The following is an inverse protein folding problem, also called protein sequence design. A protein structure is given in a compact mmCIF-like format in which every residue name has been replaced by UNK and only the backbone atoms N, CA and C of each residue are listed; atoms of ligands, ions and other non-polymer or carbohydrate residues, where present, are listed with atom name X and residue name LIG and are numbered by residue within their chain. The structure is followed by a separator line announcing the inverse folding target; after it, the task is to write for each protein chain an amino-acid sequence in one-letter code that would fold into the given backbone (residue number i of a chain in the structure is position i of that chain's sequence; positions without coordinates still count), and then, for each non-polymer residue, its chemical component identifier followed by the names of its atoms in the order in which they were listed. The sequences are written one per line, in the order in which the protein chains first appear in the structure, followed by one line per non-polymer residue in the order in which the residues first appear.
data_IF_727731885894
#
_entry.id   IF_727731885894
#
_cell.length_a   1.000
_cell.length_b   1.000
_cell.length_c   1.000
_cell.angle_alpha   90.00
_cell.angle_beta   90.00
_cell.angle_gamma   90.00
#
_symmetry.space_group_name_H-M   'P 1'
#
loop_
_entity.id
_entity.type
_entity.pdbx_description
1 polymer ?
#
# COMPACT_ATOMS: atom_id res chain seq x y z
N UNK A 1 3.28 -6.36 11.81
CA UNK A 1 1.72 -6.41 12.51
C UNK A 1 1.80 -7.78 13.26
N UNK A 2 2.37 -7.61 14.43
CA UNK A 2 2.96 -9.45 15.34
C UNK A 2 1.03 -9.37 15.56
N UNK A 3 0.72 -10.82 15.55
CA UNK A 3 -0.32 -11.61 15.55
C UNK A 3 -1.61 -11.48 15.00
N UNK A 4 -1.33 -10.67 13.86
CA UNK A 4 -2.26 -10.46 12.92
C UNK A 4 -1.86 -11.49 11.91
N UNK A 5 -3.35 -11.79 10.73
CA UNK A 5 -2.99 -12.88 9.69
C UNK A 5 -3.51 -11.34 8.09
N UNK A 6 -2.55 -12.30 7.22
CA UNK A 6 -3.52 -11.92 6.22
C UNK A 6 -4.80 -11.19 5.82
N UNK A 7 -5.35 -12.75 5.92
CA UNK A 7 -7.32 -12.56 6.06
C UNK A 7 -7.77 -11.97 6.88
N UNK A 8 -7.35 -10.84 7.81
CA UNK A 8 -7.85 -9.96 8.20
C UNK A 8 -7.10 -7.97 8.32
N UNK A 9 -6.30 -8.62 7.42
CA UNK A 9 -5.77 -7.10 7.26
C UNK A 9 -6.93 -5.85 5.50
N UNK A 10 -7.39 -5.53 6.19
CA UNK A 10 -7.92 -4.64 5.03
C UNK A 10 -7.20 -3.57 4.16
N UNK A 11 -6.66 -3.68 3.17
CA UNK A 11 -6.03 -2.50 2.76
C UNK A 11 -6.88 -1.81 1.34
N UNK A 12 -6.77 -0.65 1.85
CA UNK A 12 -7.27 0.62 0.86
C UNK A 12 -5.98 1.13 -0.11
N UNK A 13 -5.87 1.51 -1.12
CA UNK A 13 -4.66 2.37 -2.19
C UNK A 13 -5.88 2.90 -2.82
N UNK A 14 -5.70 4.39 -2.76
CA UNK A 14 -6.15 5.48 -3.32
C UNK A 14 -5.14 6.01 -4.12
N UNK A 15 -5.01 7.18 -5.05
CA UNK A 15 -4.09 7.86 -5.54
C UNK A 15 -3.29 8.86 -4.52
N UNK A 16 -3.64 9.20 -3.27
CA UNK A 16 -3.06 9.81 -2.49
C UNK A 16 -3.42 9.41 -1.03
N UNK A 17 -3.45 8.37 -0.83
CA UNK A 17 -3.53 8.13 0.38
C UNK A 17 -3.65 6.35 0.40
N UNK A 18 -3.20 5.64 1.68
CA UNK A 18 -3.07 4.57 1.89
C UNK A 18 -3.73 3.72 3.19
N UNK A 19 -4.63 3.09 3.57
CA UNK A 19 -5.24 2.64 4.47
C UNK A 19 -5.33 1.30 4.80
N UNK A 20 -4.55 0.95 6.07
CA UNK A 20 -4.52 0.12 6.64
C UNK A 20 -5.48 -0.59 8.34
N UNK A 21 -6.71 -1.77 7.62
CA UNK A 21 -7.14 -1.55 9.04
C UNK A 21 -7.10 -3.14 8.89
N UNK A 22 -7.02 -3.31 10.41
CA UNK A 22 -6.84 -4.55 10.89
C UNK A 22 -7.89 -5.01 12.44
N UNK A 23 -8.07 -5.92 12.97
CA UNK A 23 -8.71 -6.00 13.99
C UNK A 23 -7.87 -5.33 15.27
N UNK A 24 -6.41 -5.51 15.37
CA UNK A 24 -5.68 -4.66 16.36
C UNK A 24 -4.86 -3.39 15.62
N UNK A 25 -4.71 -3.11 14.50
CA UNK A 25 -4.17 -2.12 14.22
C UNK A 25 -4.93 -1.45 13.34
N UNK A 26 -4.49 -0.04 12.99
CA UNK A 26 -4.99 1.01 12.03
C UNK A 26 -4.13 1.80 11.58
N UNK A 27 -3.99 2.34 10.36
CA UNK A 27 -2.78 3.20 9.90
C UNK A 27 -3.21 3.85 8.44
N UNK A 28 -3.61 5.13 8.93
CA UNK A 28 -4.28 5.81 7.58
C UNK A 28 -2.90 7.09 7.41
N UNK A 29 -2.37 6.89 6.06
CA UNK A 29 -1.36 7.45 5.56
C UNK A 29 -1.35 8.42 4.44
N UNK A 30 -1.89 9.56 4.61
CA UNK A 30 -1.80 10.41 3.10
C UNK A 30 -0.38 10.73 2.89
N UNK A 31 -0.31 10.65 1.41
CA UNK A 31 0.85 10.13 0.87
C UNK A 31 1.49 12.02 0.09
N UNK A 32 2.38 12.29 0.25
CA UNK A 32 2.71 13.56 -0.63
C UNK A 32 2.73 13.92 -2.63
N UNK A 33 2.38 12.63 -2.94
CA UNK A 33 2.50 12.56 -4.23
C UNK A 33 1.62 11.86 -4.72
N UNK A 34 0.80 11.50 -5.84
CA UNK A 34 0.11 10.60 -6.61
C UNK A 34 0.73 9.91 -7.28
N UNK A 35 0.41 8.10 -7.04
CA UNK A 35 0.38 7.38 -7.11
C UNK A 35 -0.53 6.62 -8.13
N UNK A 36 -0.11 5.47 -8.72
CA UNK A 36 -0.93 4.49 -9.98
C UNK A 36 -1.58 3.49 -8.69
N UNK A 37 -2.83 3.46 -8.57
CA UNK A 37 -2.89 1.97 -7.64
C UNK A 37 -2.70 0.68 -8.07
N UNK A 38 -3.10 0.53 -9.49
CA UNK A 38 -3.59 -0.53 -10.69
C UNK A 38 -1.99 -0.80 -10.70
N UNK A 39 -1.06 -0.43 -10.88
CA UNK A 39 0.05 -0.46 -10.99
C UNK A 39 1.02 -0.79 -9.51
N UNK A 40 0.22 -0.39 -8.57
CA UNK A 40 0.92 -0.84 -7.28
C UNK A 40 1.10 -2.31 -6.64
N UNK A 41 1.51 -2.80 -5.70
CA UNK A 41 1.41 -4.14 -5.57
C UNK A 41 1.79 -3.81 -3.74
N UNK A 42 0.92 -4.90 -3.64
CA UNK A 42 1.09 -5.21 -2.07
C UNK A 42 1.20 -6.66 -1.45
N UNK A 43 2.24 -7.17 -0.84
CA UNK A 43 2.87 -8.70 -0.15
C UNK A 43 2.31 -8.75 1.17
N UNK A 44 2.56 -9.58 1.37
CA UNK A 44 2.58 -10.05 3.18
C UNK A 44 3.51 -11.03 2.70
N UNK A 45 4.62 -10.84 4.27
CA UNK A 45 5.63 -11.45 4.46
C UNK A 45 4.96 -12.25 6.05
N UNK A 46 4.84 -13.16 5.46
CA UNK A 46 4.34 -14.26 6.93
C UNK A 46 5.15 -14.80 7.91
N UNK A 47 6.21 -14.68 7.35
CA UNK A 47 7.62 -15.11 8.26
C UNK A 47 7.86 -14.03 9.15
N UNK A 48 7.60 -12.85 9.02
CA UNK A 48 7.57 -11.29 9.82
C UNK A 48 6.40 -10.77 9.74
N UNK A 49 5.06 -11.49 10.19
CA UNK A 49 3.98 -10.65 9.91
C UNK A 49 3.99 -9.39 9.51
N UNK A 50 4.08 -9.39 8.17
CA UNK A 50 4.46 -7.93 7.94
C UNK A 50 4.08 -7.63 6.32
N UNK A 51 3.22 -6.62 6.05
CA UNK A 51 2.34 -6.18 4.93
C UNK A 51 3.56 -5.24 4.50
N UNK A 52 3.59 -5.44 3.53
CA UNK A 52 4.98 -4.47 2.26
C UNK A 52 3.98 -4.04 1.35
N UNK A 53 4.05 -2.81 1.32
CA UNK A 53 3.67 -2.12 0.05
C UNK A 53 4.44 -1.45 -0.76
N UNK A 54 4.58 -2.16 -2.25
CA UNK A 54 5.40 -0.92 -3.60
C UNK A 54 4.57 -0.39 -4.10
N UNK A 55 4.45 1.24 -4.18
CA UNK A 55 3.77 2.38 -4.86
C UNK A 55 4.29 2.71 -6.02
N UNK A 56 3.73 2.35 -7.51
CA UNK A 56 4.01 3.02 -8.05
C UNK A 56 3.52 4.83 -8.60
N UNK A 57 4.80 5.33 -8.11
CA UNK A 57 4.52 7.84 -8.24
C UNK A 57 3.70 7.06 -9.94
N UNK A 58 2.70 8.29 -9.66
CA UNK A 58 2.44 8.78 -11.13
C UNK A 58 2.92 10.02 -10.97
N UNK A 59 3.65 10.00 -12.50
CA UNK A 59 4.50 11.13 -12.77
C UNK A 59 4.19 11.71 -13.99
N UNK A 60 3.74 13.21 -14.32
CA UNK A 60 3.15 13.56 -15.23
C UNK A 60 4.58 13.41 -16.93
N UNK A 61 5.38 12.97 -16.73
CA UNK A 61 6.24 12.75 -17.91
C UNK A 61 6.58 11.76 -17.79
N UNK A 62 6.12 10.39 -17.18
CA UNK A 62 6.67 8.63 -17.08
C UNK A 62 6.70 8.64 -18.55
N UNK A 63 5.57 8.84 -19.54
CA UNK A 63 5.96 8.38 -21.19
C UNK A 63 6.81 9.24 -22.09
N UNK A 64 7.60 9.52 -21.70
CA UNK A 64 8.79 10.78 -22.55
C UNK A 64 10.36 10.27 -22.20
N UNK A 65 9.94 8.88 -21.81
CA UNK A 65 11.37 8.15 -21.65
C UNK A 65 11.68 7.58 -23.21
N UNK A 66 12.42 8.12 -23.84
CA UNK A 66 12.72 7.43 -25.49
C UNK A 66 14.18 6.89 -24.99
#
# INVERSE_FOLDING_TARGET
MPGDKKENVDLTVDTNSVAVVSSQYSLKLPLPHGIDPDRSKASWESDQETLVLTLKLDREFDFVNF
#
